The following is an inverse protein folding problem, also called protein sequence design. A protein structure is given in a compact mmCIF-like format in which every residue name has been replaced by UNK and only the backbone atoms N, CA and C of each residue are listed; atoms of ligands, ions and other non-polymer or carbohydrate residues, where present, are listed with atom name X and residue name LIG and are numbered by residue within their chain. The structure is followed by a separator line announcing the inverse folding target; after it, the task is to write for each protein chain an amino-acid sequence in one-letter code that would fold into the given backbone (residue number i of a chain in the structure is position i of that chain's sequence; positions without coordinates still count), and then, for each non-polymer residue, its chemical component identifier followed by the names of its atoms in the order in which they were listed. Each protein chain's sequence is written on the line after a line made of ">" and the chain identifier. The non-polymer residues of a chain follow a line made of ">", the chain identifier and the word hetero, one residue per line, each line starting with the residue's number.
data_IF_206890315953
#
_entry.id   IF_206890315953
#
_cell.length_a   1.000
_cell.length_b   1.000
_cell.length_c   1.000
_cell.angle_alpha   90.00
_cell.angle_beta   90.00
_cell.angle_gamma   90.00
#
_symmetry.space_group_name_H-M   'P 1'
#
loop_
_entity.id
_entity.type
_entity.pdbx_description
1 polymer ?
#
# COMPACT_ATOMS: atom_id res chain seq x y z
N UNK A 1 6.27 -14.13 -20.23
CA UNK A 1 7.55 -14.52 -19.49
C UNK A 1 8.15 -13.36 -18.63
N UNK A 2 7.94 -13.46 -17.51
CA UNK A 2 8.46 -12.25 -16.55
C UNK A 2 9.79 -12.52 -16.37
N UNK A 3 10.60 -11.86 -16.93
CA UNK A 3 11.78 -11.70 -17.22
C UNK A 3 12.53 -10.27 -16.98
N UNK A 4 13.10 -10.55 -15.55
CA UNK A 4 13.32 -9.31 -15.20
C UNK A 4 14.82 -8.90 -16.34
N UNK A 5 14.88 -7.45 -16.27
CA UNK A 5 16.18 -6.94 -17.25
C UNK A 5 17.42 -7.64 -16.78
N UNK A 6 18.24 -7.30 -17.60
CA UNK A 6 19.30 -8.39 -17.75
C UNK A 6 20.53 -8.32 -16.23
N UNK A 7 20.05 -6.95 -15.53
CA UNK A 7 20.49 -7.27 -14.25
C UNK A 7 19.61 -6.87 -13.02
N UNK A 8 18.40 -6.86 -13.18
CA UNK A 8 17.49 -7.14 -12.20
C UNK A 8 16.90 -5.48 -11.79
N UNK A 9 17.00 -4.79 -12.66
CA UNK A 9 16.67 -3.29 -12.16
C UNK A 9 15.43 -2.98 -12.42
N UNK A 10 14.36 -3.62 -13.14
CA UNK A 10 12.99 -3.16 -12.93
C UNK A 10 12.12 -4.62 -12.03
N UNK A 11 13.33 -5.56 -11.43
CA UNK A 11 12.50 -6.34 -10.54
C UNK A 11 12.40 -6.31 -9.07
N UNK A 12 11.44 -6.66 -8.03
CA UNK A 12 10.81 -6.73 -6.91
C UNK A 12 10.59 -8.31 -6.84
N UNK A 13 11.37 -8.73 -5.17
CA UNK A 13 10.68 -10.00 -4.80
C UNK A 13 9.90 -9.30 -3.83
N UNK A 14 8.38 -10.18 -4.31
CA UNK A 14 7.20 -9.99 -3.43
C UNK A 14 6.92 -11.40 -2.51
N UNK A 15 7.03 -11.23 -1.23
CA UNK A 15 6.57 -12.59 -1.03
C UNK A 15 5.31 -11.60 -0.01
N UNK A 16 4.47 -12.89 -0.12
CA UNK A 16 3.19 -12.85 0.51
C UNK A 16 2.76 -14.36 1.39
N UNK A 17 2.66 -13.96 2.74
CA UNK A 17 2.02 -15.12 3.40
C UNK A 17 0.54 -14.77 3.62
N UNK A 18 -0.55 -15.49 3.99
CA UNK A 18 -1.36 -15.86 3.95
C UNK A 18 -2.45 -16.86 5.04
N UNK A 19 -2.81 -16.05 5.80
CA UNK A 19 -3.63 -17.36 6.98
C UNK A 19 -4.52 -17.99 5.98
N UNK A 20 -4.81 -19.00 6.54
CA UNK A 20 -5.61 -20.41 5.91
C UNK A 20 -7.13 -19.98 5.35
N UNK A 21 -7.44 -19.18 6.13
CA UNK A 21 -8.71 -18.34 6.31
C UNK A 21 -9.00 -17.49 5.50
N UNK A 22 -7.60 -16.96 4.63
CA UNK A 22 -7.33 -16.01 3.54
C UNK A 22 -7.34 -14.48 4.59
N UNK A 23 -7.78 -14.31 5.88
CA UNK A 23 -7.80 -12.79 6.83
C UNK A 23 -6.88 -12.15 7.02
N UNK A 24 -5.72 -12.85 6.81
CA UNK A 24 -4.46 -11.84 6.72
C UNK A 24 -3.54 -12.28 5.94
N UNK A 25 -2.90 -10.73 5.01
CA UNK A 25 -1.79 -11.14 4.20
C UNK A 25 -0.92 -10.66 4.69
N UNK A 26 0.25 -10.95 4.89
CA UNK A 26 1.18 -9.83 5.03
C UNK A 26 2.54 -10.39 4.13
N UNK A 27 2.67 -8.68 3.35
CA UNK A 27 3.60 -8.50 2.24
C UNK A 27 4.75 -8.00 2.32
N UNK A 28 5.88 -8.68 1.99
CA UNK A 28 7.60 -8.30 1.67
C UNK A 28 7.53 -8.38 0.42
N UNK A 29 8.03 -6.84 0.58
CA UNK A 29 8.55 -6.22 -0.89
C UNK A 29 10.35 -5.97 -0.66
N UNK A 30 11.17 -7.11 -1.44
CA UNK A 30 12.56 -6.72 -1.61
C UNK A 30 12.79 -6.18 -2.70
N UNK A 31 13.44 -4.80 -2.92
CA UNK A 31 14.19 -4.51 -4.67
C UNK A 31 15.40 -5.76 -4.37
N UNK A 32 15.71 -6.59 -5.87
CA UNK A 32 16.62 -7.22 -5.87
C UNK A 32 18.03 -6.28 -6.35
N UNK A 33 17.67 -5.02 -6.36
CA UNK A 33 19.24 -3.96 -6.28
C UNK A 33 19.23 -2.66 -5.90
N UNK A 34 20.24 -1.81 -5.17
CA UNK A 34 19.97 -0.78 -4.80
C UNK A 34 18.67 0.38 -5.35
N UNK A 35 18.12 0.88 -4.33
CA UNK A 35 16.94 1.72 -5.08
C UNK A 35 17.15 3.28 -6.12
N UNK A 36 18.67 3.59 -5.71
CA UNK A 36 18.93 4.29 -6.39
C UNK A 36 19.54 3.93 -8.24
N UNK A 37 19.76 2.52 -8.16
CA UNK A 37 19.91 2.01 -10.25
C UNK A 37 18.60 1.09 -10.36
N UNK A 38 17.40 1.57 -9.46
CA UNK A 38 16.02 0.56 -10.33
C UNK A 38 16.02 1.59 -11.11
N UNK A 39 14.99 1.18 -12.32
CA UNK A 39 15.06 1.73 -13.34
C UNK A 39 13.71 1.21 -13.68
N UNK A 40 12.62 1.76 -12.82
CA UNK A 40 10.49 1.33 -12.83
C UNK A 40 10.22 2.73 -13.78
N UNK A 41 8.77 2.34 -13.67
CA UNK A 41 8.22 3.29 -14.79
C UNK A 41 8.22 4.53 -13.82
N UNK A 42 7.22 5.66 -13.79
CA UNK A 42 6.98 6.45 -13.28
C UNK A 42 5.18 5.81 -12.88
N UNK A 43 5.13 5.93 -11.39
CA UNK A 43 3.68 5.45 -11.20
C UNK A 43 3.18 6.53 -10.63
N UNK A 44 1.88 6.62 -10.90
CA UNK A 44 0.99 7.71 -10.84
C UNK A 44 0.01 7.33 -9.40
N UNK A 45 0.20 8.06 -8.03
CA UNK A 45 -0.21 7.45 -7.47
C UNK A 45 -1.72 8.46 -7.06
N UNK A 46 -3.01 7.98 -6.74
CA UNK A 46 -4.59 8.53 -6.25
C UNK A 46 -4.77 8.02 -4.98
N UNK A 47 -5.62 9.07 -4.35
CA UNK A 47 -6.37 8.35 -3.30
C UNK A 47 -7.85 8.80 -3.09
N UNK A 48 -8.26 7.73 -2.41
CA UNK A 48 -9.42 7.97 -2.36
C UNK A 48 -10.05 7.61 -0.62
N UNK A 49 -10.31 8.56 -0.61
CA UNK A 49 -10.78 8.33 1.17
C UNK A 49 -12.72 8.26 0.98
N UNK A 50 -12.43 6.60 1.80
CA UNK A 50 -13.69 5.72 1.79
C UNK A 50 -14.91 6.28 2.99
N UNK A 51 -16.01 6.43 2.82
CA UNK A 51 -17.24 7.28 3.64
C UNK A 51 -16.79 5.91 4.22
N UNK A 52 -17.24 6.21 5.57
CA UNK A 52 -17.68 5.12 6.52
C UNK A 52 -18.98 4.09 6.34
N UNK A 53 -19.04 2.94 6.06
CA UNK A 53 -19.95 2.34 5.61
C UNK A 53 -20.35 1.74 4.05
N UNK A 54 -19.75 1.77 3.36
CA UNK A 54 -19.74 0.96 2.12
C UNK A 54 -19.02 -0.36 2.05
N UNK A 55 -19.36 -1.53 3.40
CA UNK A 55 -19.44 -2.87 2.75
C UNK A 55 -18.40 -3.33 4.37
N UNK A 56 -18.78 -2.72 5.49
CA UNK A 56 -18.21 -2.92 7.04
C UNK A 56 -18.91 -4.12 7.59
N UNK A 57 -18.29 -5.43 7.64
CA UNK A 57 -17.95 -6.38 8.64
C UNK A 57 -17.55 -5.39 9.63
N UNK A 58 -19.20 -4.69 10.65
CA UNK A 58 -19.25 -4.00 11.64
C UNK A 58 -17.92 -2.97 12.59
N UNK A 59 -16.44 -2.98 11.60
CA UNK A 59 -15.46 -2.95 12.69
C UNK A 59 -14.25 -1.32 12.04
N UNK A 60 -15.59 -0.70 11.39
CA UNK A 60 -14.37 0.02 10.63
C UNK A 60 -14.77 2.10 11.32
N UNK A 61 -14.61 1.79 12.84
CA UNK A 61 -14.94 2.90 13.90
C UNK A 61 -13.84 3.91 13.16
N UNK A 62 -13.57 4.31 12.27
CA UNK A 62 -12.13 5.18 11.60
C UNK A 62 -12.38 5.32 10.21
N UNK A 63 -12.22 6.65 9.45
CA UNK A 63 -11.78 6.89 8.18
C UNK A 63 -10.88 6.17 7.46
N UNK A 64 -11.26 5.29 6.23
CA UNK A 64 -10.35 4.40 5.30
C UNK A 64 -9.51 5.35 4.43
N UNK A 65 -8.23 4.71 3.62
CA UNK A 65 -7.94 5.75 2.33
C UNK A 65 -7.37 4.67 1.52
N UNK A 66 -8.01 4.55 0.48
CA UNK A 66 -8.06 3.48 -0.80
C UNK A 66 -6.78 4.48 -1.62
N UNK A 67 -5.52 3.68 -1.27
CA UNK A 67 -4.52 3.80 -2.33
C UNK A 67 -4.16 3.34 -3.64
N UNK A 68 -4.43 3.60 -5.03
CA UNK A 68 -4.24 2.97 -5.89
C UNK A 68 -2.87 3.39 -6.64
N UNK A 69 -2.15 2.79 -7.14
CA UNK A 69 -1.05 3.28 -8.44
C UNK A 69 -1.79 3.00 -10.33
N UNK A 70 -1.06 3.57 -10.71
CA UNK A 70 -1.17 3.29 -12.15
C UNK A 70 0.11 3.49 -12.77
N UNK A 71 0.35 3.47 -14.00
CA UNK A 71 1.58 2.99 -14.70
C UNK A 71 3.00 2.19 -14.37
N UNK A 72 2.82 2.15 -13.19
CA UNK A 72 3.93 1.18 -12.38
C UNK A 72 3.26 0.90 -10.69
N UNK A 73 4.45 0.23 -10.05
CA UNK A 73 4.55 -0.31 -9.11
C UNK A 73 4.78 1.24 -8.04
N UNK A 74 4.45 1.52 -7.13
CA UNK A 74 4.55 2.63 -6.46
C UNK A 74 5.17 2.17 -4.97
N UNK A 75 6.85 2.60 -4.64
CA UNK A 75 7.58 2.23 -3.60
C UNK A 75 7.25 3.07 -2.46
N UNK A 76 7.48 2.58 -1.09
CA UNK A 76 7.94 3.04 -0.21
C UNK A 76 6.23 4.45 0.14
N UNK A 77 5.38 4.17 -0.07
CA UNK A 77 4.31 5.53 -0.33
C UNK A 77 4.19 5.97 1.33
N UNK A 78 4.23 6.92 1.71
CA UNK A 78 4.06 7.62 2.74
C UNK A 78 2.88 8.82 2.36
N UNK A 79 1.69 8.49 3.43
CA UNK A 79 1.14 9.25 3.68
C UNK A 79 1.00 10.09 4.78
N UNK A 80 0.80 11.33 4.77
CA UNK A 80 0.82 12.33 5.47
C UNK A 80 -0.49 13.30 5.57
N UNK A 81 -0.78 13.90 6.64
CA UNK A 81 -2.35 14.46 7.19
C UNK A 81 -1.76 15.92 8.08
N UNK A 82 -2.68 16.59 8.07
CA UNK A 82 -2.62 17.93 9.16
C UNK A 82 -3.22 17.34 10.48
N UNK A 83 -4.49 16.69 9.77
CA UNK A 83 -5.18 15.73 11.03
C UNK A 83 -4.00 15.00 12.56
N UNK A 84 -4.85 15.21 13.69
CA UNK A 84 -4.22 14.66 14.66
C UNK A 84 -4.22 13.32 14.75
N UNK A 85 -3.57 12.44 14.35
CA UNK A 85 -3.60 10.61 14.11
C UNK A 85 -2.72 10.36 13.62
N UNK A 86 -2.80 8.99 13.38
CA UNK A 86 -1.74 8.35 12.48
C UNK A 86 -2.20 7.32 11.46
N UNK A 87 -1.62 7.08 10.17
CA UNK A 87 -2.39 6.14 9.30
C UNK A 87 -1.82 4.64 10.11
N UNK A 88 -3.09 3.54 9.70
CA UNK A 88 -2.15 1.88 10.08
C UNK A 88 -1.08 1.34 9.66
N UNK A 89 -0.87 1.99 8.85
CA UNK A 89 0.49 1.44 7.57
C UNK A 89 1.01 2.97 6.95
N UNK A 90 2.05 2.49 6.30
CA UNK A 90 2.93 3.70 6.19
C UNK A 90 4.27 3.05 6.04
N UNK A 91 4.96 3.85 4.37
CA UNK A 91 6.14 3.09 4.02
C UNK A 91 5.80 1.95 3.00
N UNK A 92 4.71 2.02 2.37
CA UNK A 92 4.13 0.39 1.95
C UNK A 92 4.32 0.82 0.15
N UNK A 93 4.19 -0.42 -0.11
CA UNK A 93 4.38 -0.95 -1.99
C UNK A 93 2.87 -0.60 -2.01
N UNK A 94 2.62 0.00 -2.77
CA UNK A 94 1.16 0.01 -4.19
C UNK A 94 1.54 -0.71 -5.61
N UNK A 95 0.65 -1.39 -5.87
CA UNK A 95 0.87 -2.56 -6.98
C UNK A 95 -0.32 -2.27 -7.70
N UNK A 96 -0.08 -1.73 -9.31
CA UNK A 96 -1.46 -1.42 -10.22
C UNK A 96 -2.41 -2.69 -10.00
N UNK A 97 -3.84 -2.56 -9.82
CA UNK A 97 -4.87 -3.59 -9.89
C UNK A 97 -4.88 -3.49 -8.50
N UNK A 98 -4.12 -3.34 -7.27
CA UNK A 98 -4.11 -3.93 -6.06
C UNK A 98 -4.39 -2.25 -5.27
N UNK A 99 -5.44 -1.92 -5.06
CA UNK A 99 -5.31 -1.01 -4.45
C UNK A 99 -5.07 -1.24 -2.90
N UNK A 100 -4.60 -0.46 -2.00
CA UNK A 100 -4.10 -0.91 0.03
C UNK A 100 -5.02 0.20 0.46
N UNK A 101 -5.86 -0.27 1.29
CA UNK A 101 -6.67 0.51 1.81
C UNK A 101 -6.07 0.48 2.73
N UNK A 102 -6.12 2.02 3.72
CA UNK A 102 -5.29 1.89 4.96
C UNK A 102 -6.13 2.51 5.90
N UNK A 103 -6.35 2.51 7.63
CA UNK A 103 -6.93 3.42 8.56
C UNK A 103 -6.47 4.50 8.78
N UNK A 104 -7.11 5.64 9.15
CA UNK A 104 -6.80 6.68 9.66
C UNK A 104 -7.20 6.91 11.11
N UNK A 105 -6.34 6.48 12.23
CA UNK A 105 -6.68 6.50 13.36
C UNK A 105 -6.77 8.00 14.22
N UNK A 106 -7.38 8.54 14.40
CA UNK A 106 -7.37 9.91 14.88
C UNK A 106 -6.86 9.84 16.64
N UNK A 107 -6.31 10.77 16.93
CA UNK A 107 -6.01 10.77 18.59
C UNK A 107 -7.06 11.18 19.32
N UNK A 108 -7.79 11.97 18.80
CA UNK A 108 -8.71 12.89 19.49
C UNK A 108 -10.29 12.33 19.00
N UNK A 109 -10.46 11.06 18.93
CA UNK A 109 -11.51 9.87 18.71
C UNK A 109 -12.00 9.71 20.64
N UNK A 110 -12.39 10.95 21.44
CA UNK A 110 -13.17 11.34 22.46
C UNK A 110 -13.18 10.18 23.73
N UNK A 111 -13.62 9.98 24.29
CA UNK A 111 -14.24 9.89 25.59
C UNK A 111 -15.53 10.46 25.97
#
# INVERSE_FOLDING_TARGET
>A
SAGCERHGADCLLNVTTSRLDGSRMVESIRPMISPANLTLPSAKVSLLVLARGAGATVVALHPQVAVSAEGGVALWVVLTTLAEGRFSDNGFFVRPGHPRVVDFLPLDAGV
#
